data_IF_864289139449
#
_entry.id   IF_864289139449
#
_cell.length_a   1.000
_cell.length_b   1.000
_cell.length_c   1.000
_cell.angle_alpha   90.00
_cell.angle_beta   90.00
_cell.angle_gamma   90.00
#
_symmetry.space_group_name_H-M   'P 1'
#
loop_
_entity.id
_entity.type
_entity.pdbx_description
1 polymer ?
#
# COMPACT_ATOMS: atom_id res chain seq x y z
N UNK A 1 -4.61 9.53 2.91
CA UNK A 1 -5.00 8.28 1.78
C UNK A 1 -4.10 7.77 1.14
N UNK A 2 -2.73 8.23 0.60
CA UNK A 2 -1.77 7.20 0.00
C UNK A 2 -1.01 6.35 0.80
N UNK A 3 -1.05 7.08 2.41
CA UNK A 3 -0.17 6.03 3.30
C UNK A 3 -1.24 4.95 3.71
N UNK A 4 -2.57 5.22 3.74
CA UNK A 4 -3.53 4.18 4.37
C UNK A 4 -3.71 3.00 3.39
N UNK A 5 -3.73 3.64 1.78
CA UNK A 5 -3.72 2.69 0.81
C UNK A 5 -2.10 1.79 0.82
N UNK A 6 -1.36 2.26 1.13
CA UNK A 6 -0.12 1.58 0.92
C UNK A 6 -0.27 0.24 2.40
N UNK A 7 -0.13 0.87 3.65
CA UNK A 7 -0.44 0.15 4.72
C UNK A 7 -1.34 -1.03 4.41
N UNK A 8 -2.86 -1.10 3.49
CA UNK A 8 -3.80 -1.98 3.75
C UNK A 8 -3.27 -3.13 2.60
N UNK A 9 -2.92 -2.49 1.23
CA UNK A 9 -2.22 -2.99 0.33
C UNK A 9 -1.00 -3.87 0.73
N UNK A 10 -0.46 -3.06 1.26
CA UNK A 10 1.22 -4.16 1.62
C UNK A 10 2.00 -4.18 0.10
N UNK A 11 2.32 -3.60 -0.77
CA UNK A 11 2.53 -3.97 -2.20
C UNK A 11 3.95 -5.18 -2.08
N UNK A 12 4.66 -5.12 -0.87
CA UNK A 12 5.84 -6.17 -0.96
C UNK A 12 4.88 -6.87 0.35
N UNK A 13 4.99 -7.77 0.16
CA UNK A 13 4.17 -9.19 1.64
C UNK A 13 5.04 -9.83 2.16
N UNK A 14 6.44 -9.76 1.66
CA UNK A 14 7.09 -10.54 3.13
C UNK A 14 8.53 -10.15 2.46
N UNK A 15 9.47 -10.23 3.52
CA UNK A 15 10.98 -10.26 3.66
C UNK A 15 11.27 -11.00 4.41
N UNK A 16 12.69 -11.90 3.77
CA UNK A 16 12.94 -12.58 4.57
C UNK A 16 15.05 -12.37 5.00
N UNK A 17 15.13 -12.77 6.36
CA UNK A 17 16.13 -12.73 7.00
C UNK A 17 16.92 -14.06 7.01
N UNK A 18 17.68 -14.26 7.74
CA UNK A 18 18.64 -15.21 8.19
C UNK A 18 19.34 -15.16 9.51
N UNK A 19 18.98 -15.38 10.38
CA UNK A 19 19.89 -15.56 11.72
C UNK A 19 21.46 -16.01 11.89
N UNK A 20 21.78 -14.90 12.17
CA UNK A 20 23.59 -15.19 12.11
C UNK A 20 23.92 -15.46 13.53
N UNK A 21 23.15 -15.49 14.23
CA UNK A 21 23.90 -16.44 15.80
C UNK A 21 22.25 -16.64 16.12
N UNK A 22 22.13 -18.11 17.25
CA UNK A 22 20.87 -17.60 18.07
C UNK A 22 20.81 -17.18 19.01
N UNK A 23 19.70 -16.96 18.72
CA UNK A 23 18.60 -15.62 19.30
C UNK A 23 17.38 -16.24 18.90
N UNK A 24 16.03 -15.58 19.97
CA UNK A 24 14.86 -15.45 20.21
C UNK A 24 14.17 -14.30 20.10
N UNK A 25 12.78 -14.52 19.51
CA UNK A 25 12.15 -13.70 19.35
C UNK A 25 10.50 -13.71 19.97
N UNK A 26 10.32 -13.09 20.98
CA UNK A 26 9.00 -13.52 22.26
C UNK A 26 8.63 -14.77 22.19
N UNK A 27 10.17 -15.19 23.07
CA UNK A 27 10.30 -17.02 23.68
C UNK A 27 10.09 -17.63 22.97
N UNK A 28 10.34 -17.39 21.03
CA UNK A 28 10.49 -18.52 20.15
C UNK A 28 12.09 -18.32 20.03
N UNK A 29 12.67 -19.20 20.08
CA UNK A 29 13.99 -19.74 19.72
C UNK A 29 14.06 -20.10 18.70
N UNK A 30 15.42 -19.78 17.85
CA UNK A 30 16.10 -19.00 16.67
C UNK A 30 17.32 -20.01 16.42
N UNK A 31 16.96 -20.73 15.81
CA UNK A 31 18.96 -21.10 16.00
C UNK A 31 19.82 -20.30 14.82
N UNK A 32 21.05 -20.51 14.62
CA UNK A 32 21.67 -20.23 13.87
C UNK A 32 21.75 -20.49 12.36
N UNK A 33 21.62 -20.05 11.39
CA UNK A 33 21.40 -20.02 9.68
C UNK A 33 19.83 -20.03 9.92
N UNK A 34 19.02 -20.07 10.43
CA UNK A 34 17.43 -20.46 10.50
C UNK A 34 16.53 -19.21 9.63
N UNK A 35 16.07 -19.28 8.88
CA UNK A 35 15.33 -18.17 7.89
C UNK A 35 13.53 -17.89 8.74
N UNK A 36 14.03 -16.32 8.94
CA UNK A 36 12.72 -15.33 9.44
C UNK A 36 12.18 -14.95 8.60
N UNK A 37 10.90 -15.21 7.98
CA UNK A 37 10.44 -14.24 7.12
C UNK A 37 9.33 -13.18 7.85
N UNK A 38 9.43 -12.15 7.39
CA UNK A 38 8.58 -10.81 7.90
C UNK A 38 7.66 -10.65 7.26
N UNK A 39 6.23 -10.85 7.26
CA UNK A 39 4.99 -10.62 6.55
C UNK A 39 4.00 -8.76 7.15
N UNK A 40 4.65 -8.08 6.22
CA UNK A 40 4.13 -6.72 6.06
C UNK A 40 2.95 -6.86 6.37
N UNK A 41 2.33 -7.42 5.67
CA UNK A 41 1.08 -7.55 5.53
C UNK A 41 0.44 -7.55 6.60
N UNK A 42 0.55 -8.50 7.30
CA UNK A 42 0.04 -9.25 8.81
C UNK A 42 0.46 -8.35 9.72
N UNK A 43 1.93 -7.50 10.23
CA UNK A 43 2.21 -6.53 10.44
C UNK A 43 1.55 -4.99 10.31
N UNK A 44 0.58 -4.99 9.46
CA UNK A 44 0.05 -3.67 8.99
C UNK A 44 -1.13 -3.84 8.92
N UNK A 45 -1.50 -4.99 9.63
CA UNK A 45 -3.14 -5.61 9.95
C UNK A 45 -3.25 -6.00 11.59
N UNK A 46 -1.92 -5.91 12.54
CA UNK A 46 -1.92 -5.60 13.61
C UNK A 46 -2.99 -5.12 14.42
N UNK A 47 -4.19 -5.36 15.50
CA UNK A 47 -5.08 -4.70 15.57
C UNK A 47 -4.61 -3.94 17.05
N UNK A 48 -3.07 -4.51 17.81
CA UNK A 48 -2.79 -3.54 18.67
C UNK A 48 -2.14 -2.55 17.97
N UNK A 49 -1.47 -2.39 17.07
CA UNK A 49 -0.99 -1.07 16.47
C UNK A 49 -2.03 -0.79 15.64
N UNK A 50 -3.04 -1.11 14.57
CA UNK A 50 -3.97 -0.57 14.06
C UNK A 50 -5.67 -0.86 14.34
N UNK A 51 -6.42 -0.12 15.53
CA UNK A 51 -7.62 -0.41 15.33
C UNK A 51 -7.95 -0.18 14.12
N UNK A 52 -9.30 -1.70 14.27
CA UNK A 52 -10.25 -1.64 12.69
C UNK A 52 -9.18 -1.88 11.63
N UNK A 53 -8.24 -2.88 11.79
CA UNK A 53 -7.08 -2.71 10.52
C UNK A 53 -7.24 -2.95 9.36
N UNK A 54 -8.94 -3.42 9.22
CA UNK A 54 -9.44 -3.85 7.78
C UNK A 54 -10.10 -2.38 6.89
N UNK A 55 -10.12 -1.67 8.32
CA UNK A 55 -11.26 -0.36 8.12
C UNK A 55 -9.96 0.54 6.67
N UNK A 56 -10.36 0.86 5.93
CA UNK A 56 -9.68 2.20 5.41
C UNK A 56 -10.19 3.70 5.76
N UNK A 57 -9.15 3.64 6.57
CA UNK A 57 -9.33 5.18 7.05
C UNK A 57 -8.14 6.28 7.28
N UNK A 58 -8.38 7.24 6.07
CA UNK A 58 -7.29 8.14 5.76
C UNK A 58 -7.20 9.32 7.11
N UNK A 59 -8.07 9.17 7.91
CA UNK A 59 -7.47 9.95 9.21
C UNK A 59 -6.90 9.68 10.76
N UNK A 60 -6.24 7.90 10.21
CA UNK A 60 -5.40 7.29 11.07
C UNK A 60 -4.28 7.94 11.64
N UNK A 61 -4.62 8.62 12.85
CA UNK A 61 -3.48 8.79 13.51
C UNK A 61 -2.28 8.46 13.23
N UNK A 62 -2.27 6.74 13.74
CA UNK A 62 -0.48 6.26 13.80
C UNK A 62 -0.32 5.77 12.15
N UNK A 63 -0.94 6.10 11.48
CA UNK A 63 -0.45 5.69 10.07
C UNK A 63 0.96 5.30 9.91
N UNK A 64 1.70 6.47 10.09
CA UNK A 64 3.17 6.32 10.14
C UNK A 64 3.98 5.36 10.22
N UNK A 65 3.29 4.62 11.52
CA UNK A 65 4.13 3.16 12.03
C UNK A 65 4.07 1.87 10.67
N UNK A 66 2.74 1.87 9.96
CA UNK A 66 2.97 0.81 8.67
C UNK A 66 4.40 0.58 8.24
N UNK A 67 4.41 -0.69 8.04
CA UNK A 67 5.82 -1.48 7.51
C UNK A 67 5.75 -1.51 5.60
N UNK A 68 5.12 -1.15 5.12
CA UNK A 68 5.08 -0.88 3.66
C UNK A 68 6.36 -1.01 3.11
N UNK A 69 7.20 0.15 3.66
CA UNK A 69 8.34 0.34 3.38
C UNK A 69 9.62 -0.24 3.96
N UNK A 70 9.06 -0.96 4.88
CA UNK A 70 10.30 -1.86 5.70
C UNK A 70 10.31 -0.88 6.72
N UNK A 71 11.43 -1.22 7.71
CA UNK A 71 11.94 -0.34 8.87
C UNK A 71 13.24 -0.72 9.05
N UNK A 72 13.95 0.23 9.83
CA UNK A 72 15.40 0.10 10.29
C UNK A 72 16.43 0.29 8.87
N UNK A 73 17.63 -0.34 9.15
CA UNK A 73 18.58 -0.22 8.11
C UNK A 73 18.52 -0.60 6.48
N UNK A 74 17.29 -1.34 6.34
CA UNK A 74 16.38 -1.73 5.05
C UNK A 74 15.55 -0.88 4.90
N UNK A 75 14.87 -0.12 5.49
CA UNK A 75 13.86 1.01 4.99
C UNK A 75 13.78 1.08 3.11
N UNK A 76 13.23 1.26 2.41
CA UNK A 76 13.13 1.71 1.57
C UNK A 76 13.61 3.34 0.97
N UNK A 77 14.85 3.15 0.59
CA UNK A 77 15.75 4.24 0.04
C UNK A 77 14.62 5.22 -0.53
N UNK A 78 14.03 4.74 -1.69
CA UNK A 78 12.93 5.14 -2.59
C UNK A 78 11.34 5.54 -1.69
N UNK A 79 11.41 5.81 -0.29
CA UNK A 79 9.86 5.88 0.30
C UNK A 79 9.59 7.28 0.28
N UNK A 80 9.93 8.05 0.11
CA UNK A 80 9.63 9.84 0.03
C UNK A 80 9.75 9.89 -1.00
N UNK A 81 10.30 9.47 -2.49
CA UNK A 81 10.15 9.64 -3.47
C UNK A 81 8.53 9.00 -3.88
N UNK A 82 8.16 7.71 -3.67
CA UNK A 82 7.01 7.23 -3.78
C UNK A 82 6.15 7.88 -3.58
N UNK A 83 5.72 8.11 -2.14
CA UNK A 83 4.49 8.90 -1.29
C UNK A 83 4.68 10.36 -1.90
N UNK A 84 5.43 11.02 -2.38
CA UNK A 84 5.58 12.41 -3.07
C UNK A 84 4.79 11.98 -4.72
N UNK A 85 5.23 11.08 -5.26
CA UNK A 85 4.64 10.46 -6.54
C UNK A 85 3.14 10.43 -6.29
N UNK A 86 2.91 9.06 -5.51
CA UNK A 86 1.35 9.02 -5.52
C UNK A 86 0.76 10.02 -5.16
N UNK A 87 0.90 10.93 -3.91
CA UNK A 87 0.41 12.07 -3.98
C UNK A 87 -0.36 13.12 -4.91
N UNK A 88 0.89 13.10 -5.90
CA UNK A 88 0.78 13.84 -7.01
C UNK A 88 0.08 13.65 -7.74
N UNK A 89 0.12 12.00 -8.22
CA UNK A 89 -0.80 11.41 -9.09
C UNK A 89 -2.32 11.42 -8.62
N UNK A 90 -2.53 10.85 -7.42
CA UNK A 90 -4.02 11.48 -6.76
C UNK A 90 -4.48 12.69 -7.21
N UNK A 91 -3.88 13.66 -6.64
CA UNK A 91 -4.31 14.90 -6.63
C UNK A 91 -4.38 15.34 -8.44
N UNK A 92 -3.62 14.95 -9.17
CA UNK A 92 -4.19 15.47 -10.98
C UNK A 92 -5.08 14.69 -11.27
N UNK A 93 -4.59 13.05 -10.44
CA UNK A 93 -6.18 12.17 -11.30
C UNK A 93 -7.44 12.83 -10.91
N UNK A 94 -7.72 13.05 -9.66
CA UNK A 94 -8.83 13.43 -8.95
C UNK A 94 -9.18 14.44 -9.18
N UNK A 95 -8.53 15.85 -9.32
CA UNK A 95 -8.51 17.30 -10.28
C UNK A 95 -9.00 17.60 -11.53
N UNK A 96 -8.59 16.10 -12.30
CA UNK A 96 -9.03 15.79 -14.05
C UNK A 96 -10.50 15.31 -13.73
N UNK A 97 -10.03 14.52 -13.21
CA UNK A 97 -11.59 12.91 -13.17
C UNK A 97 -12.06 12.92 -11.82
N UNK A 98 -12.79 13.82 -11.17
CA UNK A 98 -13.43 13.69 -10.09
C UNK A 98 -14.54 12.21 -9.85
N UNK A 99 -15.18 12.16 -10.45
CA UNK A 99 -16.09 11.34 -10.83
C UNK A 99 -15.42 9.26 -11.42
N UNK A 100 -14.02 9.45 -11.55
CA UNK A 100 -13.60 8.35 -11.78
C UNK A 100 -14.16 6.93 -10.78
N UNK A 101 -14.53 5.99 -11.66
CA UNK A 101 -14.91 4.54 -11.43
C UNK A 101 -14.40 3.65 -11.65
N UNK A 102 -14.00 2.41 -10.95
CA UNK A 102 -13.74 1.28 -11.00
C UNK A 102 -15.31 0.63 -11.29
N UNK A 103 -14.69 -0.06 -12.79
CA UNK A 103 -15.52 -1.30 -12.49
C UNK A 103 -16.03 -2.73 -12.44
N UNK A 104 -15.25 -2.71 -11.38
CA UNK A 104 -14.92 -4.12 -11.06
C UNK A 104 -14.18 -5.03 -11.87
N UNK A 105 -13.59 -4.63 -12.79
CA UNK A 105 -12.43 -5.60 -12.94
C UNK A 105 -11.02 -4.92 -12.89
N UNK A 106 -10.04 -6.10 -12.62
CA UNK A 106 -8.73 -6.37 -12.20
C UNK A 106 -8.10 -7.31 -12.46
N UNK A 107 -7.09 -7.26 -13.07
CA UNK A 107 -6.10 -8.66 -12.89
C UNK A 107 -5.05 -8.22 -11.92
N UNK A 108 -4.73 -9.74 -11.34
CA UNK A 108 -3.41 -9.31 -9.90
C UNK A 108 -2.44 -10.29 -10.76
N UNK A 109 -1.07 -9.78 -11.21
CA UNK A 109 0.15 -10.15 -11.43
C UNK A 109 0.37 -11.75 -10.72
N UNK A 110 0.51 -12.94 -11.27
CA UNK A 110 0.91 -13.87 -10.27
C UNK A 110 2.67 -14.13 -9.77
N UNK A 111 2.55 -13.19 -9.04
CA UNK A 111 3.92 -12.66 -7.90
C UNK A 111 3.84 -12.92 -6.76
N UNK A 112 4.73 -14.03 -5.96
CA UNK A 112 4.37 -14.22 -4.57
C UNK A 112 5.39 -12.94 -3.18
N UNK A 113 5.90 -12.66 -4.50
CA UNK A 113 6.36 -11.49 -3.36
C UNK A 113 5.57 -10.00 -3.83
N UNK A 114 5.48 -9.76 -4.50
CA UNK A 114 4.63 -8.39 -4.80
C UNK A 114 3.43 -8.51 -5.25
N UNK A 115 2.38 -7.86 -4.58
CA UNK A 115 1.02 -7.71 -4.56
C UNK A 115 0.75 -6.63 -5.81
N UNK A 116 0.95 -7.06 -7.22
CA UNK A 116 0.48 -5.90 -8.16
C UNK A 116 -0.15 -6.28 -8.95
N UNK A 117 -1.15 -5.23 -9.16
CA UNK A 117 -2.24 -5.05 -10.56
C UNK A 117 -1.52 -5.24 -11.39
N UNK A 118 -1.80 -5.67 -12.98
CA UNK A 118 -1.21 -5.37 -14.15
C UNK A 118 -2.17 -4.91 -14.89
N UNK A 119 -3.54 -4.96 -14.19
CA UNK A 119 -4.66 -4.55 -15.25
C UNK A 119 -5.70 -3.77 -14.56
N UNK A 120 -6.35 -2.50 -14.69
CA UNK A 120 -6.95 -1.90 -13.86
C UNK A 120 -8.04 -1.18 -14.59
N UNK A 121 -9.61 -2.06 -14.74
CA UNK A 121 -10.23 -1.16 -15.73
C UNK A 121 -11.13 0.28 -15.11
N UNK A 122 -11.10 1.41 -15.14
CA UNK A 122 -11.61 2.50 -14.67
C UNK A 122 -12.80 3.49 -16.03
N UNK A 123 -13.71 3.88 -15.57
CA UNK A 123 -14.61 4.88 -16.27
C UNK A 123 -14.55 5.73 -15.55
N UNK A 124 -13.62 6.93 -16.61
CA UNK A 124 -13.07 8.21 -15.99
C UNK A 124 -14.45 9.33 -15.71
N UNK A 125 -15.27 9.16 -16.47
CA UNK A 125 -16.68 9.83 -16.21
C UNK A 125 -17.63 9.37 -15.18
N UNK A 126 -17.95 8.92 -14.51
CA UNK A 126 -18.25 7.92 -13.35
C UNK A 126 -18.85 6.98 -13.87
N UNK A 127 -19.97 6.07 -13.47
CA UNK A 127 -20.77 4.84 -13.60
C UNK A 127 -20.93 4.80 -15.40
N UNK A 128 -21.74 5.25 -15.84
CA UNK A 128 -21.96 5.52 -16.98
C UNK A 128 -21.10 5.81 -18.14
N UNK A 129 -19.56 5.90 -18.23
CA UNK A 129 -18.46 6.36 -18.99
C UNK A 129 -19.15 7.24 -19.96
N UNK A 130 -19.93 8.18 -19.74
CA UNK A 130 -19.79 8.75 -20.35
C UNK A 130 -19.34 10.61 -20.27
N UNK A 131 -18.86 10.84 -21.29
CA UNK A 131 -17.87 11.98 -21.06
C UNK A 131 -18.73 13.66 -21.16
N UNK A 132 -18.91 14.40 -20.13
CA UNK A 132 -19.21 15.24 -19.87
C UNK A 132 -19.55 16.17 -21.18
N UNK A 133 -20.36 16.61 -22.36
CA UNK A 133 -20.17 17.25 -22.88
C UNK A 133 -19.78 19.22 -22.89
N UNK A 134 -19.20 19.64 -21.69
CA UNK A 134 -18.71 20.66 -21.12
C UNK A 134 -17.88 20.46 -20.08
N UNK A 135 -16.73 20.42 -20.00
CA UNK A 135 -15.88 20.32 -18.79
C UNK A 135 -15.17 21.71 -18.49
N UNK A 136 -15.61 22.72 -17.45
CA UNK A 136 -15.62 23.72 -17.07
C UNK A 136 -13.91 23.48 -16.75
N UNK A 137 -13.10 24.06 -17.26
CA UNK A 137 -11.74 23.88 -16.19
C UNK A 137 -12.29 25.72 -15.62
N UNK A 138 -12.47 25.75 -14.36
CA UNK A 138 -11.69 26.07 -13.17
C UNK A 138 -10.38 26.23 -13.44
N UNK A 139 -9.91 27.87 -14.14
CA UNK A 139 -8.69 28.37 -14.04
C UNK A 139 -8.93 28.92 -12.63
N UNK A 140 -7.74 28.57 -11.69
CA UNK A 140 -7.38 29.38 -10.73
C UNK A 140 -6.54 30.09 -10.95
#
# INVERSE_FOLDING_TARGET
>A
MSQEALRLVSPVQHMRRTAIEDTEINGQKIAKDEKVVMWYGAANRDPDIFPDPDKFDMMRDNIDKHLAFGHGVHKCLGSRIAQMQLRIAFEKIFERFPNIHWTGEQTIAPNPLVHAISSLKVNLYGKDGKRPTQVQVKTV
#
